data_IF_189199661981
#
_entry.id   IF_189199661981
#
_cell.length_a   1.000
_cell.length_b   1.000
_cell.length_c   1.000
_cell.angle_alpha   90.00
_cell.angle_beta   90.00
_cell.angle_gamma   90.00
#
_symmetry.space_group_name_H-M   'P 1'
#
loop_
_entity.id
_entity.type
_entity.pdbx_description
1 polymer ?
#
# COMPACT_ATOMS: atom_id res chain seq x y z
N UNK A 1 -18.51 -63.16 1.23
CA UNK A 1 -20.01 -62.82 1.28
C UNK A 1 -20.62 -61.52 1.63
N UNK A 2 -21.12 -61.14 0.73
CA UNK A 2 -22.88 -61.24 0.99
C UNK A 2 -23.37 -59.70 1.50
N UNK A 3 -23.85 -58.26 0.95
CA UNK A 3 -24.57 -58.17 0.79
C UNK A 3 -25.14 -57.23 1.81
N UNK A 4 -25.88 -55.96 2.01
CA UNK A 4 -26.19 -55.15 0.73
C UNK A 4 -27.39 -54.64 1.11
N UNK A 5 -27.70 -53.49 -0.18
CA UNK A 5 -28.90 -52.81 0.12
C UNK A 5 -29.37 -51.42 0.72
N UNK A 6 -29.54 -50.72 0.39
CA UNK A 6 -31.10 -49.30 0.74
C UNK A 6 -32.16 -49.97 -0.11
N UNK A 7 -33.13 -49.22 -0.61
CA UNK A 7 -33.68 -47.73 -0.92
C UNK A 7 -34.76 -47.49 0.20
N UNK A 8 -35.49 -46.34 0.47
CA UNK A 8 -36.80 -45.73 -0.05
C UNK A 8 -36.98 -44.31 0.44
N UNK A 9 -37.09 -43.35 -0.38
CA UNK A 9 -38.39 -42.63 -1.26
C UNK A 9 -39.71 -42.50 -0.69
N UNK A 10 -40.05 -41.65 -0.79
CA UNK A 10 -41.55 -40.79 -0.85
C UNK A 10 -41.68 -40.78 0.86
N UNK A 11 -42.62 -39.74 1.05
CA UNK A 11 -43.97 -38.99 -0.32
C UNK A 11 -44.25 -37.65 0.05
N UNK A 12 -44.39 -37.16 -1.31
CA UNK A 12 -45.05 -35.98 -1.56
C UNK A 12 -46.31 -35.77 -0.53
N UNK A 13 -46.49 -34.13 -0.15
CA UNK A 13 -48.21 -34.22 -0.27
C UNK A 13 -48.10 -32.90 -0.50
N UNK A 14 -49.46 -32.84 -1.73
CA UNK A 14 -49.56 -31.60 -1.84
C UNK A 14 -50.72 -30.67 -1.87
N UNK A 15 -51.30 -29.87 -2.15
CA UNK A 15 -52.38 -28.61 -1.96
C UNK A 15 -53.79 -29.32 -1.99
N UNK A 16 -54.54 -28.55 -1.49
CA UNK A 16 -55.70 -27.21 -2.75
C UNK A 16 -55.80 -25.94 -1.50
N UNK A 17 -55.85 -24.68 -2.18
CA UNK A 17 -56.76 -24.43 -3.24
C UNK A 17 -57.65 -23.44 -2.82
N UNK A 18 -58.10 -22.38 -3.43
CA UNK A 18 -59.35 -21.53 -3.78
C UNK A 18 -59.52 -20.69 -2.49
N UNK A 19 -60.12 -19.33 -3.01
CA UNK A 19 -61.28 -18.55 -2.09
C UNK A 19 -60.96 -17.64 -2.65
N UNK A 20 -61.76 -17.00 -3.84
CA UNK A 20 -61.70 -15.64 -4.34
C UNK A 20 -62.50 -14.65 -3.46
N UNK A 21 -62.89 -13.16 -3.48
CA UNK A 21 -63.72 -12.38 -3.74
C UNK A 21 -62.97 -11.14 -3.22
N UNK A 22 -63.38 -9.89 -4.33
CA UNK A 22 -63.92 -8.90 -4.70
C UNK A 22 -64.20 -8.33 -3.45
N UNK A 23 -64.23 -6.85 -3.58
CA UNK A 23 -64.81 -5.57 -4.11
C UNK A 23 -64.13 -4.74 -3.50
N UNK A 24 -63.48 -3.59 -3.97
CA UNK A 24 -64.12 -2.02 -4.27
C UNK A 24 -64.64 -1.04 -3.31
N UNK A 25 -63.86 -0.36 -2.58
CA UNK A 25 -64.78 0.76 -2.71
C UNK A 25 -63.87 1.94 -3.04
N UNK A 26 -64.29 2.79 -4.38
CA UNK A 26 -64.43 3.98 -4.56
C UNK A 26 -64.38 5.16 -3.90
N UNK A 27 -63.62 5.89 -4.34
CA UNK A 27 -63.80 7.52 -4.84
C UNK A 27 -64.16 8.68 -3.15
N UNK A 28 -63.57 9.19 -2.77
CA UNK A 28 -63.81 10.61 -2.67
C UNK A 28 -63.02 12.24 -2.95
N UNK A 29 -63.48 12.06 -4.51
CA UNK A 29 -62.74 13.11 -4.89
C UNK A 29 -63.46 14.59 -4.24
N UNK A 30 -63.10 15.98 -3.64
CA UNK A 30 -63.28 17.11 -4.33
C UNK A 30 -62.63 18.32 -3.29
N UNK A 31 -61.46 19.17 -4.11
CA UNK A 31 -61.50 20.29 -4.26
C UNK A 31 -61.41 21.28 -3.41
N UNK A 32 -60.47 22.38 -3.10
CA UNK A 32 -60.59 23.58 -3.09
C UNK A 32 -59.54 24.25 -3.59
N UNK A 33 -59.92 24.96 -4.89
CA UNK A 33 -58.78 25.92 -5.62
C UNK A 33 -59.19 27.05 -5.19
N UNK A 34 -58.31 27.88 -4.66
CA UNK A 34 -58.63 29.81 -4.35
C UNK A 34 -57.13 30.27 -4.34
N UNK A 35 -56.25 30.46 -5.07
CA UNK A 35 -55.64 31.56 -5.52
C UNK A 35 -54.62 32.30 -4.28
N UNK A 36 -53.42 32.99 -4.86
CA UNK A 36 -52.56 33.58 -4.06
C UNK A 36 -51.20 33.86 -5.10
N UNK A 37 -51.25 34.97 -6.05
CA UNK A 37 -50.22 35.35 -6.59
C UNK A 37 -49.62 35.87 -5.82
N UNK A 38 -48.25 35.68 -5.66
CA UNK A 38 -47.15 36.84 -4.83
C UNK A 38 -46.06 36.11 -5.86
N UNK A 39 -45.29 37.39 -6.02
CA UNK A 39 -44.00 37.46 -7.09
C UNK A 39 -42.87 36.88 -6.42
N UNK A 40 -41.69 36.35 -7.07
CA UNK A 40 -40.58 35.59 -7.55
C UNK A 40 -39.72 36.24 -5.69
N UNK A 41 -39.62 35.59 -4.94
CA UNK A 41 -38.37 35.52 -4.21
C UNK A 41 -37.75 34.35 -4.32
N UNK A 42 -36.63 35.60 -5.10
CA UNK A 42 -35.05 34.69 -5.69
C UNK A 42 -34.73 33.30 -4.26
N UNK A 43 -34.24 32.51 -4.43
CA UNK A 43 -33.99 31.46 -3.79
C UNK A 43 -32.17 32.18 -3.41
N UNK A 44 -32.41 32.92 -2.29
CA UNK A 44 -30.88 33.03 -2.08
C UNK A 44 -30.48 31.63 -0.96
N UNK A 45 -29.43 31.60 -1.94
CA UNK A 45 -28.43 30.28 -1.22
C UNK A 45 -28.72 30.56 0.74
N UNK A 46 -28.75 30.22 0.80
CA UNK A 46 -29.00 29.63 2.68
C UNK A 46 -27.15 29.41 2.61
N UNK A 47 -26.12 30.66 3.07
CA UNK A 47 -25.51 30.52 3.70
C UNK A 47 -25.57 29.81 5.28
N UNK A 48 -25.11 28.61 5.31
CA UNK A 48 -24.93 27.69 6.18
C UNK A 48 -24.58 28.70 7.80
N UNK A 49 -25.62 28.98 8.22
CA UNK A 49 -25.57 29.83 9.62
C UNK A 49 -25.12 28.86 10.51
N UNK A 50 -23.58 28.82 10.92
CA UNK A 50 -23.35 28.46 12.20
C UNK A 50 -23.64 27.01 12.91
N UNK A 51 -23.57 25.92 11.95
CA UNK A 51 -23.63 24.45 12.05
C UNK A 51 -22.70 24.22 11.95
N UNK A 52 -22.10 22.68 13.48
CA UNK A 52 -21.22 22.16 13.33
C UNK A 52 -20.90 20.97 12.45
N UNK A 53 -20.02 21.15 12.03
CA UNK A 53 -19.52 20.00 10.22
C UNK A 53 -18.88 18.83 10.94
N UNK A 54 -19.77 18.11 10.30
CA UNK A 54 -19.42 16.45 10.97
C UNK A 54 -18.42 15.84 9.72
N UNK A 55 -17.43 15.61 10.03
CA UNK A 55 -16.16 14.82 8.46
C UNK A 55 -16.87 13.36 8.79
N UNK A 56 -16.63 12.70 8.21
CA UNK A 56 -16.36 11.25 8.13
C UNK A 56 -14.79 10.89 7.58
N UNK A 57 -14.25 10.24 8.24
CA UNK A 57 -12.82 9.68 7.75
C UNK A 57 -12.93 8.26 7.57
N UNK A 58 -12.47 8.06 6.95
CA UNK A 58 -12.12 6.43 6.43
C UNK A 58 -10.93 5.90 6.60
N UNK A 59 -10.51 4.66 7.08
CA UNK A 59 -9.14 4.19 7.02
C UNK A 59 -9.14 2.72 7.67
N UNK A 60 -7.79 2.33 7.73
CA UNK A 60 -7.61 0.80 7.80
C UNK A 60 -6.68 0.82 8.57
N UNK A 61 -6.36 -0.34 9.60
CA UNK A 61 -5.15 -0.40 10.37
C UNK A 61 -5.90 -1.43 11.47
N UNK A 62 -4.88 -1.60 12.25
CA UNK A 62 -5.13 -2.67 13.52
C UNK A 62 -5.57 -1.75 14.49
N UNK A 63 -5.67 -1.80 16.03
CA UNK A 63 -6.17 -1.39 17.02
C UNK A 63 -5.28 0.23 17.40
N UNK A 64 -3.86 -0.66 17.34
CA UNK A 64 -2.93 0.58 17.73
C UNK A 64 -3.04 1.82 16.83
N UNK A 65 -3.14 1.76 15.70
CA UNK A 65 -3.40 2.46 14.73
C UNK A 65 -4.66 3.12 14.68
N UNK A 66 -5.60 2.76 15.15
CA UNK A 66 -7.05 3.13 15.39
C UNK A 66 -7.03 4.30 16.48
N UNK A 67 -6.15 3.68 17.59
CA UNK A 67 -6.20 4.70 18.22
C UNK A 67 -5.27 6.13 18.46
N UNK A 68 -4.18 5.74 17.78
CA UNK A 68 -3.44 7.27 17.35
C UNK A 68 -4.02 8.04 16.38
N UNK A 69 -4.40 7.63 15.75
CA UNK A 69 -5.29 8.13 14.94
C UNK A 69 -6.58 9.19 15.40
N UNK A 70 -7.18 8.42 16.74
CA UNK A 70 -8.71 8.55 16.82
C UNK A 70 -7.80 9.93 18.25
N UNK A 71 -6.55 9.93 19.10
CA UNK A 71 -5.85 11.07 19.66
C UNK A 71 -5.33 12.48 18.75
N UNK A 72 -4.83 12.02 17.62
CA UNK A 72 -4.61 12.79 16.78
C UNK A 72 -5.82 14.01 16.19
N UNK A 73 -7.04 12.74 15.92
CA UNK A 73 -8.29 13.68 15.60
C UNK A 73 -8.47 14.48 16.65
N UNK A 74 -8.55 13.98 17.64
CA UNK A 74 -9.00 14.74 19.09
C UNK A 74 -8.35 15.38 19.49
N UNK A 75 -6.96 15.88 19.22
CA UNK A 75 -6.38 17.31 19.53
C UNK A 75 -6.74 18.42 18.15
N UNK A 76 -6.97 17.84 16.56
CA UNK A 76 -7.52 18.60 15.86
C UNK A 76 -9.13 18.83 16.28
N UNK A 77 -10.25 18.23 16.94
CA UNK A 77 -11.30 18.59 17.29
C UNK A 77 -11.30 19.99 18.56
N UNK A 78 -10.46 19.35 19.01
CA UNK A 78 -10.24 20.81 20.58
C UNK A 78 -9.70 22.14 20.15
N UNK A 79 -8.99 21.88 18.52
CA UNK A 79 -8.81 23.36 17.71
C UNK A 79 -9.48 24.38 17.10
N UNK A 80 -10.35 22.67 17.04
CA UNK A 80 -11.50 23.55 15.31
C UNK A 80 -12.97 23.07 16.10
N UNK A 81 -13.37 23.67 17.24
CA UNK A 81 -14.54 22.88 18.09
C UNK A 81 -16.11 23.58 17.07
N UNK A 82 -15.50 23.36 16.00
CA UNK A 82 -16.81 23.77 14.75
C UNK A 82 -16.90 22.75 13.88
N UNK A 83 -15.79 21.56 14.35
CA UNK A 83 -15.49 20.12 13.31
C UNK A 83 -15.82 19.36 14.14
N UNK A 84 -16.86 18.19 13.67
CA UNK A 84 -16.64 17.11 14.90
C UNK A 84 -15.84 15.72 13.59
N UNK A 85 -15.56 14.91 14.01
CA UNK A 85 -14.90 14.12 13.16
C UNK A 85 -15.66 12.91 13.56
N UNK A 86 -15.54 12.03 12.17
CA UNK A 86 -15.78 10.24 13.11
C UNK A 86 -15.13 9.76 12.55
N UNK A 87 -14.22 8.52 13.15
CA UNK A 87 -13.57 7.74 11.82
C UNK A 87 -13.99 6.45 11.99
N UNK A 88 -13.95 5.77 10.71
CA UNK A 88 -14.24 4.78 10.38
C UNK A 88 -13.08 3.67 9.36
N UNK A 89 -13.06 2.60 10.90
CA UNK A 89 -11.85 1.97 10.58
C UNK A 89 -12.11 0.55 9.96
N UNK A 90 -11.60 -0.03 9.23
CA UNK A 90 -11.28 -1.65 8.68
C UNK A 90 -9.97 -2.18 8.72
N UNK A 91 -10.33 -3.82 8.99
CA UNK A 91 -8.64 -4.61 8.41
C UNK A 91 -8.38 -3.91 6.51
N UNK A 92 -7.70 -4.28 6.03
CA UNK A 92 -7.31 -4.27 4.75
C UNK A 92 -8.20 -4.37 3.84
N UNK A 93 -8.87 -5.85 3.56
CA UNK A 93 -9.95 -6.41 2.54
C UNK A 93 -11.22 -5.49 2.89
N UNK A 94 -11.96 -5.57 3.76
CA UNK A 94 -13.04 -5.04 4.55
C UNK A 94 -13.14 -3.25 4.20
N UNK A 95 -11.73 -3.40 4.27
CA UNK A 95 -11.86 -1.64 4.27
C UNK A 95 -12.12 -1.50 2.24
N UNK A 96 -11.27 -1.77 2.34
CA UNK A 96 -11.79 -1.60 0.04
C UNK A 96 -12.81 -2.04 -0.52
N UNK A 97 -13.73 -2.95 0.25
CA UNK A 97 -14.88 -3.81 -0.55
C UNK A 97 -16.03 -2.63 0.22
N UNK A 98 -15.70 -2.03 1.31
CA UNK A 98 -16.74 -1.27 1.98
C UNK A 98 -16.75 0.25 1.18
N UNK A 99 -14.81 0.83 1.17
CA UNK A 99 -14.67 1.63 0.63
C UNK A 99 -15.80 1.63 -1.27
N UNK A 100 -15.35 0.80 -1.59
CA UNK A 100 -16.04 0.37 -3.47
C UNK A 100 -17.23 0.70 -3.51
N UNK A 101 -18.03 -0.20 -2.29
CA UNK A 101 -19.69 0.06 -1.86
C UNK A 101 -20.27 1.65 -1.71
N UNK A 102 -19.27 1.65 -0.92
CA UNK A 102 -19.99 3.78 -0.20
C UNK A 102 -19.42 4.26 -1.41
N UNK A 103 -18.68 4.60 -2.13
CA UNK A 103 -18.10 5.48 -3.74
C UNK A 103 -19.50 5.12 -4.46
N UNK A 104 -19.64 3.83 -4.75
CA UNK A 104 -20.39 3.11 -5.66
C UNK A 104 -21.92 3.81 -5.74
N UNK A 105 -22.55 3.92 -3.76
CA UNK A 105 -23.74 4.54 -3.53
C UNK A 105 -23.74 6.39 -3.77
N UNK A 106 -22.55 6.93 -3.81
CA UNK A 106 -22.83 7.62 -3.79
C UNK A 106 -23.13 8.71 -2.03
N UNK A 107 -21.85 7.67 -1.26
CA UNK A 107 -21.89 8.09 -0.07
C UNK A 107 -20.88 7.76 0.55
N UNK A 108 -19.75 8.26 0.19
CA UNK A 108 -18.09 8.13 0.10
C UNK A 108 -17.72 9.03 1.79
N UNK A 109 -16.88 8.42 2.23
CA UNK A 109 -16.35 9.51 3.62
C UNK A 109 -15.54 10.94 2.68
N UNK A 110 -15.80 11.95 3.78
CA UNK A 110 -15.39 13.23 3.22
C UNK A 110 -13.81 12.90 3.01
N UNK A 111 -13.27 12.38 4.23
CA UNK A 111 -11.38 12.12 3.88
C UNK A 111 -11.38 10.57 3.91
N UNK A 112 -10.47 10.33 3.25
CA UNK A 112 -10.12 9.00 2.71
C UNK A 112 -8.76 8.34 2.89
N UNK A 113 -8.17 7.32 3.69
CA UNK A 113 -6.75 7.12 3.19
C UNK A 113 -6.26 6.03 2.21
N UNK A 114 -5.91 6.33 1.56
CA UNK A 114 -5.48 5.73 -0.18
C UNK A 114 -4.19 5.55 -0.14
N UNK A 115 -3.97 4.03 -0.75
CA UNK A 115 -3.14 3.29 -1.30
C UNK A 115 -2.05 3.72 -2.66
N UNK A 116 -0.99 3.65 -2.94
CA UNK A 116 -0.52 3.90 -3.92
C UNK A 116 -1.40 2.45 -5.05
N UNK A 117 -2.04 1.42 -4.77
CA UNK A 117 -1.87 0.25 -5.81
C UNK A 117 -3.86 0.54 -6.39
N UNK A 118 -4.42 1.91 -5.37
CA UNK A 118 -5.78 1.83 -5.50
C UNK A 118 -5.97 3.26 -6.06
N UNK A 119 -5.23 4.44 -5.44
CA UNK A 119 -5.46 5.70 -5.90
C UNK A 119 -6.32 6.02 -7.30
N UNK A 120 -5.37 5.43 -8.56
CA UNK A 120 -5.57 5.66 -9.91
C UNK A 120 -6.47 5.41 -10.12
N UNK A 121 -7.40 4.14 -9.39
CA UNK A 121 -8.36 3.96 -10.09
C UNK A 121 -9.94 4.41 -9.45
N UNK A 122 -9.52 5.20 -8.10
CA UNK A 122 -10.95 6.09 -7.85
C UNK A 122 -10.18 7.33 -8.28
N UNK A 123 -9.24 7.90 -8.29
CA UNK A 123 -8.57 8.95 -9.57
C UNK A 123 -9.36 9.45 -10.80
N UNK A 124 -9.28 8.36 -11.59
CA UNK A 124 -9.57 7.79 -12.82
C UNK A 124 -11.45 8.14 -13.10
N UNK A 125 -11.85 7.45 -11.80
CA UNK A 125 -13.03 7.47 -11.47
C UNK A 125 -14.09 9.30 -11.01
N UNK A 126 -13.02 10.22 -11.47
CA UNK A 126 -13.76 11.43 -10.30
C UNK A 126 -14.00 11.11 -9.09
N UNK A 127 -13.45 9.89 -8.02
CA UNK A 127 -14.19 9.91 -6.93
C UNK A 127 -12.90 10.90 -6.24
N UNK A 128 -12.20 10.91 -6.35
CA UNK A 128 -11.19 11.89 -5.78
C UNK A 128 -11.24 13.62 -6.16
N UNK A 129 -11.20 14.43 -4.66
CA UNK A 129 -11.14 15.99 -5.25
C UNK A 129 -9.54 16.22 -5.72
N UNK A 130 -9.61 17.19 -6.86
CA UNK A 130 -8.40 18.11 -6.90
C UNK A 130 -7.85 18.63 -5.77
N UNK A 131 -6.81 18.51 -4.89
CA UNK A 131 -6.29 19.20 -3.70
C UNK A 131 -5.88 20.71 -4.13
N UNK A 132 -5.83 20.33 -5.34
CA UNK A 132 -5.42 22.51 -5.53
C UNK A 132 -6.97 23.16 -6.02
N UNK A 133 -7.73 22.78 -5.13
CA UNK A 133 -8.97 23.67 -4.83
C UNK A 133 -9.52 23.65 -4.29
N UNK A 134 -9.11 23.06 -3.11
CA UNK A 134 -8.52 23.34 -1.28
C UNK A 134 -7.00 23.84 -1.01
N UNK A 135 -6.25 24.33 -1.61
CA UNK A 135 -4.67 24.61 -1.43
C UNK A 135 -4.62 25.56 -0.29
N UNK A 136 -5.92 26.73 0.21
CA UNK A 136 -6.10 27.50 1.05
C UNK A 136 -6.23 27.37 2.36
N UNK A 137 -6.44 25.37 2.56
CA UNK A 137 -7.09 24.81 3.47
C UNK A 137 -5.99 23.66 3.75
N UNK A 138 -4.69 23.44 2.82
CA UNK A 138 -3.82 22.00 3.00
C UNK A 138 -2.79 22.71 2.13
N UNK A 139 -1.67 23.41 3.41
CA UNK A 139 -0.61 23.36 2.28
C UNK A 139 0.69 22.31 2.50
N UNK A 140 0.88 21.93 0.93
CA UNK A 140 2.14 20.77 0.42
C UNK A 140 3.38 21.31 0.29
N UNK A 141 2.92 22.39 0.14
CA UNK A 141 4.68 22.99 -0.45
C UNK A 141 5.70 22.50 0.05
N UNK A 142 5.85 22.42 1.63
CA UNK A 142 6.97 22.22 2.47
C UNK A 142 7.35 20.39 1.53
N UNK A 143 7.10 19.64 0.79
CA UNK A 143 6.81 18.42 0.19
C UNK A 143 8.39 18.59 -0.66
N UNK A 144 8.69 17.82 -0.54
CA UNK A 144 9.31 17.44 -2.50
C UNK A 144 8.48 17.07 -3.35
N UNK A 145 8.97 17.25 -4.62
CA UNK A 145 8.42 17.83 -6.02
C UNK A 145 7.69 16.34 -6.16
N UNK A 146 9.05 15.17 -6.07
CA UNK A 146 9.09 13.82 -6.16
C UNK A 146 8.17 13.00 -5.49
N UNK A 147 7.68 13.67 -4.90
CA UNK A 147 6.55 12.90 -3.65
C UNK A 147 5.50 13.55 -3.69
N UNK A 148 5.53 14.27 -3.78
CA UNK A 148 3.97 14.87 -4.55
C UNK A 148 3.45 14.35 -5.55
N UNK A 149 4.35 14.10 -6.58
CA UNK A 149 4.03 13.41 -7.91
C UNK A 149 3.75 12.15 -7.58
N UNK A 150 4.23 11.28 -6.72
CA UNK A 150 3.09 10.17 -6.00
C UNK A 150 2.01 10.10 -6.11
N UNK A 151 1.67 10.95 -5.47
CA UNK A 151 -0.40 11.25 -5.71
C UNK A 151 -1.03 11.92 -6.55
N UNK A 152 -0.08 11.88 -7.76
CA UNK A 152 -1.13 12.32 -9.13
C UNK A 152 -1.49 11.40 -9.90
N UNK A 153 -2.82 11.13 -10.16
CA UNK A 153 -3.28 10.84 -11.43
C UNK A 153 -4.01 11.37 -12.30
N UNK A 154 -3.02 11.20 -13.61
CA UNK A 154 -3.94 11.78 -14.99
C UNK A 154 -3.43 13.54 -14.60
N UNK A 155 -1.90 13.42 -14.20
CA UNK A 155 -1.28 15.23 -14.09
C UNK A 155 -2.17 15.84 -12.55
N UNK A 156 -3.50 15.56 -12.08
CA UNK A 156 -4.01 15.78 -10.90
C UNK A 156 -3.70 15.20 -9.64
N UNK A 157 -3.65 16.62 -8.80
CA UNK A 157 -3.28 15.62 -6.98
C UNK A 157 -4.06 15.53 -6.67
N UNK A 158 -4.26 14.08 -6.12
CA UNK A 158 -5.98 13.63 -5.91
C UNK A 158 -5.22 12.98 -4.17
N UNK A 159 -4.15 12.61 -3.77
CA UNK A 159 -3.77 12.09 -2.93
C UNK A 159 -2.49 13.19 -2.23
N UNK A 160 -2.37 13.34 -0.83
CA UNK A 160 -1.84 13.89 -0.41
C UNK A 160 -0.68 12.89 0.55
N UNK A 161 0.30 12.93 0.00
CA UNK A 161 1.38 11.49 1.06
C UNK A 161 1.18 11.86 2.26
N UNK A 162 1.25 10.99 2.67
CA UNK A 162 1.68 10.52 4.39
C UNK A 162 3.03 10.51 4.80
N UNK A 163 3.62 9.83 3.98
CA UNK A 163 5.26 9.61 4.39
C UNK A 163 5.92 8.71 3.16
N UNK A 164 7.04 8.22 3.55
CA UNK A 164 7.62 7.89 2.18
C UNK A 164 7.82 6.36 2.43
N UNK A 165 8.47 5.36 1.41
CA UNK A 165 9.08 4.54 1.91
C UNK A 165 10.17 4.26 0.53
N UNK A 166 11.33 3.63 1.00
CA UNK A 166 12.29 3.15 -0.14
C UNK A 166 12.21 1.45 0.20
N UNK A 167 12.03 0.82 -1.33
CA UNK A 167 12.76 -0.26 -1.27
C UNK A 167 14.43 -0.64 -0.60
N UNK A 168 14.47 -1.73 -0.12
CA UNK A 168 15.53 -1.29 0.43
C UNK A 168 16.06 -2.73 0.57
N UNK A 169 17.03 -3.68 1.22
CA UNK A 169 18.19 -4.53 1.85
C UNK A 169 17.80 -4.42 3.75
N UNK A 170 17.16 -4.75 3.92
CA UNK A 170 17.67 -5.19 5.37
C UNK A 170 18.14 -6.30 6.06
N UNK A 171 19.12 -6.02 7.07
CA UNK A 171 20.09 -6.88 7.30
C UNK A 171 19.95 -7.34 8.80
N UNK A 172 20.48 -8.81 9.10
CA UNK A 172 20.71 -8.76 10.52
C UNK A 172 22.11 -9.37 10.49
N UNK A 173 22.85 -8.17 11.43
CA UNK A 173 23.92 -8.37 11.45
C UNK A 173 24.47 -9.31 12.56
N UNK A 174 24.02 -10.07 13.30
CA UNK A 174 24.20 -11.12 14.24
C UNK A 174 24.40 -12.16 13.38
N UNK A 175 23.54 -12.08 12.43
CA UNK A 175 23.75 -13.50 11.57
C UNK A 175 24.66 -13.47 10.53
N UNK A 176 25.21 -12.15 9.87
CA UNK A 176 26.43 -12.13 9.32
C UNK A 176 27.51 -12.53 10.31
N UNK A 177 27.88 -11.96 11.50
CA UNK A 177 28.72 -12.04 12.64
C UNK A 177 28.74 -13.21 12.95
N UNK A 178 27.63 -14.22 12.99
CA UNK A 178 27.89 -15.93 13.25
C UNK A 178 28.02 -16.68 12.09
N UNK A 179 28.02 -16.01 10.79
CA UNK A 179 28.77 -16.62 9.78
C UNK A 179 29.85 -15.94 9.24
N UNK A 180 31.05 -15.32 10.22
CA UNK A 180 31.90 -14.80 9.84
C UNK A 180 32.18 -14.08 8.74
N UNK A 181 30.69 -13.39 8.19
CA UNK A 181 30.82 -12.30 7.17
C UNK A 181 30.79 -10.68 7.16
N UNK A 182 31.51 -10.15 6.56
CA UNK A 182 31.43 -8.84 6.80
C UNK A 182 30.43 -8.05 6.39
N UNK A 183 30.07 -7.17 7.20
CA UNK A 183 28.73 -6.07 6.23
C UNK A 183 29.46 -5.57 4.58
N UNK A 184 28.78 -5.43 4.26
CA UNK A 184 28.44 -5.26 2.44
C UNK A 184 28.87 -3.50 2.54
N UNK A 185 29.77 -3.25 1.69
CA UNK A 185 29.68 -2.04 1.01
C UNK A 185 28.65 -1.25 0.26
N UNK A 186 27.41 -1.38 0.60
CA UNK A 186 26.02 -0.73 -0.07
C UNK A 186 26.07 0.36 -1.28
N UNK A 187 27.58 0.92 -1.16
CA UNK A 187 27.41 2.45 -1.95
C UNK A 187 27.61 2.10 -3.52
N UNK A 188 28.87 0.34 -3.72
CA UNK A 188 29.62 0.19 -4.79
C UNK A 188 28.60 -1.47 -5.02
N UNK A 189 28.11 -2.25 -4.60
CA UNK A 189 27.72 -3.55 -4.39
C UNK A 189 26.72 -3.90 -5.98
N UNK A 190 26.95 -5.17 -6.19
CA UNK A 190 26.54 -5.19 -7.46
C UNK A 190 25.48 -6.49 -6.64
N UNK A 191 24.41 -7.05 -7.41
CA UNK A 191 23.43 -7.97 -7.51
C UNK A 191 24.28 -9.25 -7.67
N UNK A 192 25.38 -9.16 -8.57
CA UNK A 192 26.28 -10.22 -8.19
C UNK A 192 27.13 -10.71 -7.24
N UNK A 193 27.54 -9.52 -6.62
CA UNK A 193 27.90 -9.38 -5.11
C UNK A 193 27.39 -9.67 -4.09
N UNK A 194 25.79 -9.46 -3.67
CA UNK A 194 24.98 -9.74 -3.22
C UNK A 194 24.56 -11.24 -3.05
N UNK A 195 24.41 -11.73 -4.74
CA UNK A 195 24.15 -13.28 -4.51
C UNK A 195 25.58 -13.95 -4.20
N UNK A 196 26.90 -13.55 -3.79
CA UNK A 196 27.79 -14.15 -3.31
C UNK A 196 28.00 -13.97 -1.73
N UNK A 197 27.69 -12.73 -1.49
CA UNK A 197 27.81 -12.75 0.69
C UNK A 197 26.63 -13.59 0.98
N UNK A 198 25.48 -13.53 0.41
CA UNK A 198 24.71 -14.56 0.75
C UNK A 198 24.70 -15.80 0.65
N UNK A 199 25.25 -16.31 -0.44
CA UNK A 199 25.77 -17.77 -0.75
C UNK A 199 26.98 -18.13 0.44
N UNK A 200 27.50 -17.19 0.76
CA UNK A 200 28.68 -17.43 1.90
C UNK A 200 27.85 -17.65 3.10
N UNK A 201 27.19 -16.61 3.80
CA UNK A 201 26.65 -17.28 5.07
C UNK A 201 25.62 -18.53 5.17
N UNK A 202 24.76 -18.73 3.69
CA UNK A 202 24.16 -19.86 4.05
C UNK A 202 24.91 -21.01 3.80
N UNK A 203 26.26 -20.78 3.40
CA UNK A 203 27.44 -22.35 2.78
C UNK A 203 28.16 -22.12 4.67
N UNK A 204 28.41 -21.40 5.30
CA UNK A 204 28.52 -21.44 6.91
C UNK A 204 27.06 -22.11 8.15
N UNK A 205 25.83 -21.50 7.57
CA UNK A 205 25.07 -21.54 8.95
C UNK A 205 24.12 -22.76 7.90
N UNK A 206 23.95 -22.89 6.43
CA UNK A 206 22.98 -23.39 5.94
C UNK A 206 22.56 -25.10 6.90
N UNK A 207 23.21 -25.53 7.34
CA UNK A 207 23.09 -26.41 8.26
C UNK A 207 22.31 -26.41 9.34
N UNK A 208 22.19 -24.92 9.86
CA UNK A 208 21.52 -24.82 10.67
C UNK A 208 19.87 -24.28 10.72
N UNK A 209 19.71 -24.40 9.10
CA UNK A 209 18.48 -23.94 9.04
C UNK A 209 18.33 -22.20 8.68
N UNK A 210 19.80 -21.43 8.57
CA UNK A 210 19.76 -20.38 8.53
C UNK A 210 20.36 -19.56 7.02
N UNK A 211 19.55 -18.98 6.34
CA UNK A 211 20.35 -18.42 4.65
C UNK A 211 20.91 -17.29 4.81
N UNK A 212 21.87 -17.15 3.71
CA UNK A 212 22.03 -15.45 3.22
C UNK A 212 20.65 -14.68 3.13
N UNK A 213 20.01 -15.12 2.27
CA UNK A 213 18.66 -14.76 1.71
C UNK A 213 17.14 -15.42 2.09
N UNK A 214 16.33 -14.54 2.13
CA UNK A 214 14.98 -15.76 2.58
C UNK A 214 14.26 -15.74 1.43
N UNK A 215 14.52 -15.30 0.72
CA UNK A 215 13.67 -14.87 -1.03
C UNK A 215 13.73 -14.29 -2.31
N UNK A 216 13.71 -14.33 -3.26
CA UNK A 216 13.82 -13.50 -4.29
C UNK A 216 12.88 -14.49 -5.24
N UNK A 217 12.27 -13.33 -6.50
CA UNK A 217 11.49 -13.82 -7.51
C UNK A 217 9.88 -13.80 -7.82
N UNK A 218 9.45 -13.65 -6.19
CA UNK A 218 7.97 -13.34 -6.33
C UNK A 218 7.75 -12.10 -5.84
N UNK A 219 8.09 -10.96 -5.37
CA UNK A 219 7.82 -9.93 -5.06
C UNK A 219 7.45 -8.80 -6.04
N UNK A 220 6.26 -8.53 -6.56
CA UNK A 220 6.48 -7.55 -8.15
C UNK A 220 7.31 -5.79 -7.43
N UNK A 221 7.46 -5.63 -6.37
CA UNK A 221 8.44 -4.45 -5.67
C UNK A 221 9.87 -5.16 -6.49
N UNK A 222 9.95 -6.24 -6.19
CA UNK A 222 11.41 -6.63 -7.26
C UNK A 222 11.64 -6.56 -8.35
N UNK A 223 10.45 -6.75 -9.16
CA UNK A 223 10.97 -6.69 -10.74
C UNK A 223 11.05 -5.70 -11.17
N UNK A 224 9.99 -4.47 -10.09
CA UNK A 224 9.99 -2.89 -10.15
C UNK A 224 11.01 -2.50 -10.24
N UNK A 225 11.79 -2.91 -9.42
CA UNK A 225 13.31 -2.20 -9.34
C UNK A 225 14.37 -2.74 -10.16
N UNK A 226 14.06 -3.64 -9.97
CA UNK A 226 14.87 -4.70 -11.42
C UNK A 226 14.93 -4.03 -12.50
N UNK A 227 13.75 -3.53 -13.25
CA UNK A 227 13.25 -3.43 -14.08
C UNK A 227 14.19 -1.55 -14.55
N UNK A 228 13.78 -1.02 -13.34
CA UNK A 228 13.94 0.44 -13.30
C UNK A 228 15.48 0.44 -13.22
N UNK A 229 15.95 -0.38 -13.03
CA UNK A 229 17.57 -0.12 -12.92
C UNK A 229 18.06 -0.37 -14.41
N UNK A 230 17.74 -0.99 -15.14
CA UNK A 230 17.56 -1.34 -17.02
C UNK A 230 16.78 -0.52 -17.29
N UNK A 231 16.31 0.79 -17.27
CA UNK A 231 15.91 1.87 -17.46
C UNK A 231 14.28 1.58 -18.21
N UNK A 232 13.46 0.50 -17.47
CA UNK A 232 12.27 0.36 -18.22
C UNK A 232 10.94 0.27 -16.91
N UNK A 233 10.06 0.28 -16.57
CA UNK A 233 9.53 0.36 -16.04
C UNK A 233 7.85 -0.65 -16.05
N UNK A 234 7.40 -1.17 -15.07
CA UNK A 234 6.46 -2.08 -14.94
C UNK A 234 5.25 -1.40 -15.66
N UNK A 235 5.02 -0.40 -15.27
CA UNK A 235 3.98 0.93 -15.55
C UNK A 235 4.37 2.40 -15.98
N UNK A 236 5.04 2.36 -17.31
CA UNK A 236 5.59 3.29 -17.77
C UNK A 236 4.63 4.51 -18.07
N UNK A 237 5.00 5.83 -17.81
CA UNK A 237 3.86 7.20 -18.09
C UNK A 237 3.59 7.12 -20.19
N UNK A 238 5.12 6.10 -20.83
CA UNK A 238 5.10 6.51 -22.10
C UNK A 238 6.24 5.29 -22.09
N UNK A 239 5.45 4.75 -23.33
CA UNK A 239 6.25 3.59 -24.10
C UNK A 239 6.09 2.41 -24.24
N UNK A 240 6.44 1.31 -24.39
CA UNK A 240 6.34 0.07 -24.45
C UNK A 240 6.19 -0.99 -22.64
N UNK A 241 6.79 -0.22 -22.18
CA UNK A 241 6.95 -0.75 -20.46
C UNK A 241 8.24 -2.00 -20.39
N UNK A 242 8.02 -2.71 -19.60
CA UNK A 242 8.89 -4.22 -18.90
C UNK A 242 9.01 -4.87 -20.60
N UNK A 243 10.58 -5.44 -20.93
CA UNK A 243 10.79 -6.21 -22.06
C UNK A 243 10.72 -7.19 -21.44
N UNK A 244 10.54 -8.30 -22.36
CA UNK A 244 10.58 -9.59 -22.39
C UNK A 244 11.74 -10.11 -21.42
N UNK A 245 13.02 -9.39 -21.89
CA UNK A 245 14.47 -9.70 -21.60
C UNK A 245 14.45 -9.19 -20.57
N UNK A 246 14.52 -8.46 -19.88
CA UNK A 246 14.58 -7.56 -18.43
C UNK A 246 13.80 -8.85 -17.47
N UNK A 247 12.54 -8.95 -17.59
CA UNK A 247 11.50 -10.04 -17.26
C UNK A 247 12.13 -11.88 -16.87
N UNK A 248 12.64 -12.36 -18.37
CA UNK A 248 13.50 -13.12 -18.10
C UNK A 248 14.93 -12.84 -17.54
N UNK A 249 15.68 -11.90 -17.70
CA UNK A 249 17.32 -11.39 -16.97
C UNK A 249 16.47 -11.92 -15.46
N UNK A 250 15.53 -10.83 -14.69
CA UNK A 250 15.42 -11.26 -13.38
C UNK A 250 14.64 -12.66 -13.14
N UNK A 251 13.84 -13.31 -13.36
CA UNK A 251 13.95 -15.03 -13.24
C UNK A 251 15.02 -15.74 -13.28
N UNK A 252 16.15 -15.73 -14.03
CA UNK A 252 17.10 -16.13 -14.33
C UNK A 252 18.01 -16.19 -12.93
N UNK A 253 18.10 -14.71 -12.77
CA UNK A 253 18.70 -14.21 -11.17
C UNK A 253 18.36 -14.72 -9.93
N UNK A 254 16.94 -14.91 -9.68
CA UNK A 254 15.91 -15.62 -9.34
C UNK A 254 16.65 -17.13 -8.81
N UNK A 255 16.80 -17.83 -10.15
CA UNK A 255 17.14 -18.92 -10.39
C UNK A 255 18.53 -19.10 -10.14
N UNK A 256 19.34 -18.29 -9.87
CA UNK A 256 20.73 -18.46 -9.77
C UNK A 256 21.17 -18.07 -8.29
N UNK A 257 19.83 -17.40 -7.57
CA UNK A 257 20.52 -17.40 -6.47
C UNK A 257 20.03 -18.73 -5.25
N UNK A 258 19.21 -19.48 -6.01
CA UNK A 258 18.49 -21.00 -5.55
C UNK A 258 19.74 -21.67 -6.11
N UNK A 259 20.09 -21.99 -7.02
CA UNK A 259 21.54 -22.70 -7.43
C UNK A 259 22.66 -22.15 -6.85
N UNK A 260 22.91 -21.14 -6.52
CA UNK A 260 23.88 -20.56 -5.47
C UNK A 260 23.62 -21.02 -4.16
N UNK A 261 22.51 -21.50 -4.10
CA UNK A 261 22.28 -21.70 -2.59
C UNK A 261 22.53 -20.07 -1.62
N UNK A 262 21.90 -19.00 -2.62
CA UNK A 262 21.86 -17.86 -1.18
C UNK A 262 20.72 -17.35 -0.93
N UNK A 263 19.77 -18.37 -1.24
CA UNK A 263 18.60 -18.67 -0.73
C UNK A 263 17.82 -20.10 -0.10
N UNK A 264 16.79 -20.40 0.85
CA UNK A 264 16.48 -21.63 0.85
C UNK A 264 15.87 -22.24 -0.67
N UNK A 265 15.56 -23.84 -0.48
CA UNK A 265 14.98 -24.44 -1.57
C UNK A 265 13.55 -23.98 -1.86
N UNK A 266 12.89 -23.42 -3.01
CA UNK A 266 11.93 -23.17 -3.44
C UNK A 266 10.13 -22.84 -2.77
N UNK A 267 10.56 -24.61 -2.27
CA UNK A 267 9.25 -24.90 -1.39
C UNK A 267 9.26 -23.83 -0.03
N UNK A 268 10.33 -23.89 0.44
CA UNK A 268 10.70 -22.86 1.92
C UNK A 268 10.57 -21.57 1.74
N UNK A 269 10.82 -21.02 0.63
CA UNK A 269 10.63 -19.38 0.20
C UNK A 269 9.30 -19.48 -0.04
N UNK A 270 8.50 -19.77 -0.44
CA UNK A 270 7.15 -19.51 -0.67
C UNK A 270 6.41 -20.00 0.92
N UNK A 271 7.08 -21.09 1.76
CA UNK A 271 6.47 -20.99 2.58
C UNK A 271 6.10 -19.70 3.70
N UNK A 272 8.08 -18.86 3.40
CA UNK A 272 8.32 -17.84 4.25
C UNK A 272 7.85 -16.50 3.50
N UNK A 273 7.14 -16.54 2.42
CA UNK A 273 6.58 -15.68 1.67
C UNK A 273 4.64 -15.47 2.29
N UNK A 274 4.72 -16.28 2.71
CA UNK A 274 3.28 -16.77 3.31
C UNK A 274 2.99 -16.43 4.81
N UNK A 275 4.05 -16.39 5.44
CA UNK A 275 3.82 -16.71 6.66
C UNK A 275 4.33 -14.78 7.22
N UNK A 276 3.31 -15.04 8.36
CA UNK A 276 3.35 -13.34 9.19
C UNK A 276 4.79 -12.89 9.65
N UNK A 277 4.79 -11.83 9.73
CA UNK A 277 5.97 -11.11 9.88
C UNK A 277 6.42 -12.24 11.10
N UNK A 278 6.77 -12.13 12.32
CA UNK A 278 6.82 -12.54 13.19
C UNK A 278 7.48 -14.00 13.52
N UNK A 279 7.07 -14.63 12.12
CA UNK A 279 7.44 -16.34 11.94
C UNK A 279 7.93 -16.24 10.71
N UNK A 280 8.59 -15.27 9.95
CA UNK A 280 9.47 -15.28 8.90
C UNK A 280 10.75 -15.30 9.15
N UNK A 281 11.24 -15.94 8.31
CA UNK A 281 12.92 -16.39 8.22
C UNK A 281 13.39 -15.25 8.97
N UNK A 282 13.58 -13.73 8.40
CA UNK A 282 14.14 -13.05 8.78
C UNK A 282 13.58 -12.48 10.41
N UNK A 283 12.93 -12.12 10.44
CA UNK A 283 12.39 -12.43 11.93
C UNK A 283 12.82 -13.24 12.99
N UNK A 284 12.98 -14.61 12.47
CA UNK A 284 13.41 -15.43 13.36
C UNK A 284 15.10 -15.36 13.30
N UNK A 285 15.63 -15.01 12.88
CA UNK A 285 17.32 -14.66 13.17
C UNK A 285 17.72 -16.10 12.01
N UNK A 286 16.92 -16.20 10.85
CA UNK A 286 16.93 -17.30 10.12
C UNK A 286 17.49 -17.09 8.76
N UNK A 287 17.78 -15.76 8.46
CA UNK A 287 18.26 -15.24 7.47
C UNK A 287 18.71 -14.14 7.50
N UNK A 288 20.06 -13.72 7.11
CA UNK A 288 20.62 -12.54 7.11
C UNK A 288 19.97 -11.19 6.14
N UNK A 289 19.64 -11.85 5.12
CA UNK A 289 19.04 -10.44 4.10
C UNK A 289 17.52 -11.13 4.25
N UNK A 290 17.12 -9.53 4.03
CA UNK A 290 15.60 -9.37 3.67
C UNK A 290 15.50 -8.18 2.67
N UNK A 291 14.36 -8.48 1.64
CA UNK A 291 14.13 -7.28 0.80
C UNK A 291 12.70 -6.81 1.33
N UNK A 292 13.15 -5.19 1.75
CA UNK A 292 11.82 -4.96 2.48
C UNK A 292 11.60 -3.39 2.05
N UNK A 293 10.35 -2.82 2.53
CA UNK A 293 10.27 -1.49 2.61
C UNK A 293 11.15 -1.01 3.82
N UNK A 294 11.83 0.17 3.61
CA UNK A 294 12.63 0.60 4.88
C UNK A 294 12.11 0.96 6.14
N UNK A 295 10.58 1.05 6.19
CA UNK A 295 9.54 1.35 7.21
C UNK A 295 9.05 0.41 7.89
N UNK A 296 9.73 -0.97 7.19
CA UNK A 296 9.35 -2.07 8.03
C UNK A 296 10.68 -2.67 8.91
N UNK A 297 11.57 -2.25 9.09
CA UNK A 297 12.58 -2.54 10.04
C UNK A 297 12.32 -2.70 11.60
N UNK A 298 11.57 -1.73 11.47
CA UNK A 298 11.26 -1.47 13.13
C UNK A 298 10.24 -2.94 13.64
N UNK A 299 9.65 -3.23 12.72
CA UNK A 299 8.69 -4.44 13.09
C UNK A 299 9.26 -5.50 13.03
N UNK A 300 10.48 -5.90 11.87
CA UNK A 300 11.74 -6.83 12.27
C UNK A 300 12.56 -7.01 12.97
N UNK A 301 12.71 -5.76 13.45
CA UNK A 301 14.06 -6.00 14.98
C UNK A 301 13.17 -5.84 15.93
N UNK A 302 11.92 -5.51 16.30
CA UNK A 302 11.13 -5.79 17.42
C UNK A 302 10.85 -7.61 17.41
N UNK A 303 10.14 -8.23 17.02
CA UNK A 303 10.27 -9.17 16.24
C UNK A 303 11.27 -10.17 16.37
N UNK A 304 12.72 -9.86 16.02
CA UNK A 304 13.61 -10.92 16.08
C UNK A 304 15.15 -10.71 17.59
N UNK A 305 14.74 -9.58 18.71
CA UNK A 305 15.28 -9.00 19.02
C UNK A 305 16.83 -8.35 19.30
N UNK A 306 16.96 -8.26 17.70
CA UNK A 306 17.57 -7.95 17.08
C UNK A 306 18.19 -6.43 16.64
N UNK A 307 19.15 -5.62 16.82
CA UNK A 307 19.28 -4.51 15.98
C UNK A 307 19.61 -4.49 14.39
N UNK A 308 18.42 -4.52 14.15
CA UNK A 308 18.39 -4.59 12.07
C UNK A 308 19.22 -3.19 11.74
N UNK A 309 19.64 -3.69 10.51
CA UNK A 309 20.09 -2.26 9.57
C UNK A 309 19.50 -2.34 8.18
N UNK A 310 19.68 -1.24 7.75
CA UNK A 310 19.31 -1.38 6.42
C UNK A 310 20.64 -1.08 5.34
N UNK A 311 20.72 -1.29 4.22
CA UNK A 311 21.31 -1.61 2.85
C UNK A 311 20.65 -0.75 1.61
N UNK A 312 21.20 0.07 0.68
CA UNK A 312 20.87 0.02 -0.23
C UNK A 312 20.61 -1.16 -1.09
N UNK A 313 19.67 -1.24 -1.98
CA UNK A 313 19.55 -2.24 -3.15
C UNK A 313 21.00 -2.59 -3.88
N UNK A 314 21.37 -3.40 -4.30
CA UNK A 314 22.46 -3.65 -5.21
C UNK A 314 22.26 -3.38 -6.89
N UNK A 315 23.26 -2.47 -7.06
CA UNK A 315 23.36 -2.41 -8.99
C UNK A 315 23.58 -3.25 -9.61
N UNK A 316 22.88 -3.08 -10.94
CA UNK A 316 23.45 -3.77 -11.97
C UNK A 316 24.52 -3.65 -12.01
N UNK A 317 25.62 -2.49 -12.29
CA UNK A 317 26.99 -2.54 -12.02
C UNK A 317 27.21 -2.03 -11.18
N UNK A 318 29.05 -1.97 -10.60
CA UNK A 318 29.36 -0.75 -9.49
C UNK A 318 29.44 0.26 -9.48
N UNK A 319 29.19 0.69 -11.19
CA UNK A 319 29.62 2.09 -11.35
C UNK A 319 28.25 2.94 -11.50
N UNK A 320 27.22 2.07 -11.53
CA UNK A 320 25.72 2.44 -11.86
C UNK A 320 25.14 3.25 -10.25
N UNK A 321 24.09 3.92 -9.90
CA UNK A 321 23.30 3.94 -9.26
C UNK A 321 22.19 3.02 -9.13
N UNK A 322 21.92 2.73 -7.87
CA UNK A 322 20.53 1.86 -7.74
C UNK A 322 19.39 2.16 -8.60
N UNK A 323 19.17 3.72 -8.75
CA UNK A 323 17.88 4.14 -9.19
C UNK A 323 16.75 3.84 -7.89
N UNK A 324 16.89 4.00 -6.49
CA UNK A 324 16.15 3.97 -5.72
C UNK A 324 14.97 4.88 -5.87
N UNK A 325 14.43 4.58 -5.32
CA UNK A 325 12.63 6.45 -6.09
C UNK A 325 11.95 5.75 -3.96
N UNK A 326 11.94 7.32 -4.30
CA UNK A 326 10.48 7.51 -2.93
C UNK A 326 8.80 6.93 -3.47
N UNK A 327 8.63 5.73 -2.89
CA UNK A 327 7.16 5.59 -2.56
C UNK A 327 6.73 6.11 -1.49
N UNK A 328 5.30 6.37 -1.94
CA UNK A 328 4.69 7.20 -0.98
C UNK A 328 4.31 5.64 0.29
N UNK A 329 3.92 6.18 1.08
CA UNK A 329 3.73 4.80 2.18
C UNK A 329 2.33 4.98 2.39
N UNK A 330 1.43 5.68 1.88
CA UNK A 330 -0.09 5.98 2.00
C UNK A 330 -0.87 7.65 1.66
N UNK A 331 -1.50 8.08 1.25
CA UNK A 331 -2.26 9.45 0.95
C UNK A 331 -3.26 9.48 1.85
N UNK A 332 -3.32 10.86 2.48
CA UNK A 332 -4.95 11.18 2.56
C UNK A 332 -5.41 11.87 1.09
N UNK A 333 -6.72 11.51 1.27
CA UNK A 333 -7.55 12.30 -0.01
C UNK A 333 -8.64 12.46 0.55
N UNK A 334 -9.33 13.77 -0.27
CA UNK A 334 -10.62 14.33 -0.05
C UNK A 334 -11.74 13.90 -1.63
N UNK A 335 -12.89 13.04 -0.85
CA UNK A 335 -13.90 12.84 -1.75
C UNK A 335 -14.76 13.80 -2.86
N UNK A 336 -14.38 13.29 -3.74
CA UNK A 336 -15.01 14.57 -4.78
C UNK A 336 -16.57 15.15 -4.53
N UNK A 337 -17.40 14.07 -3.72
CA UNK A 337 -18.44 14.24 -2.98
C UNK A 337 -18.87 14.89 -2.05
N UNK A 338 -17.73 15.17 -1.20
CA UNK A 338 -17.28 16.13 0.36
C UNK A 338 -18.26 17.04 0.21
N UNK A 339 -19.46 17.41 0.55
CA UNK A 339 -19.85 18.62 1.03
C UNK A 339 -19.24 19.97 2.20
N UNK A 340 -17.88 19.07 2.46
CA UNK A 340 -17.10 19.45 3.19
C UNK A 340 -15.47 19.56 3.35
N UNK A 341 -15.10 19.87 1.67
CA UNK A 341 -13.54 19.37 1.24
C UNK A 341 -12.92 20.52 2.12
N UNK A 342 -13.44 21.92 2.18
CA UNK A 342 -12.71 22.52 2.83
C UNK A 342 -11.93 22.03 4.55
N UNK A 343 -12.82 22.01 4.95
CA UNK A 343 -12.99 21.11 6.69
C UNK A 343 -12.09 20.14 6.19
N UNK A 344 -12.41 19.52 5.37
CA UNK A 344 -11.63 17.85 4.95
C UNK A 344 -10.24 17.64 4.77
N UNK A 345 -9.76 19.31 3.94
CA UNK A 345 -8.52 19.79 4.07
C UNK A 345 -7.79 20.07 4.99
N UNK A 346 -8.76 20.52 6.09
CA UNK A 346 -7.79 21.52 7.18
C UNK A 346 -7.27 20.03 7.85
N UNK A 347 -8.24 19.19 8.25
CA UNK A 347 -7.98 17.62 8.74
C UNK A 347 -6.30 17.43 7.92
N UNK A 348 -6.59 17.08 7.25
CA UNK A 348 -5.16 16.34 6.64
C UNK A 348 -4.11 17.39 6.95
N UNK A 349 -4.38 18.82 6.46
CA UNK A 349 -3.05 19.77 6.42
C UNK A 349 -2.58 19.63 8.39
N UNK A 350 -3.73 19.77 9.16
CA UNK A 350 -3.16 19.23 10.61
C UNK A 350 -2.36 17.93 10.81
N UNK A 351 -3.25 17.05 9.95
CA UNK A 351 -2.24 15.28 10.61
C UNK A 351 -0.92 15.68 9.87
N UNK A 352 -0.84 16.14 9.11
CA UNK A 352 0.93 16.28 8.00
C UNK A 352 1.80 16.81 8.94
N UNK A 353 0.96 18.32 9.38
CA UNK A 353 2.25 19.20 9.96
C UNK A 353 1.68 20.23 11.57
N UNK A 354 1.00 19.76 11.74
CA UNK A 354 0.86 20.35 13.33
C UNK A 354 1.67 19.47 14.55
N UNK A 355 2.33 19.90 15.00
CA UNK A 355 3.00 19.20 16.46
C UNK A 355 2.05 18.71 17.20
N UNK A 356 0.65 18.72 17.55
CA UNK A 356 -0.23 18.10 18.38
C UNK A 356 -0.75 16.86 17.46
N UNK A 357 -0.56 16.80 16.28
CA UNK A 357 -0.80 15.23 15.49
C UNK A 357 0.53 14.25 15.46
N UNK A 358 1.18 15.03 14.70
CA UNK A 358 2.81 14.42 14.09
C UNK A 358 3.53 13.51 15.14
N UNK A 359 3.53 14.16 16.56
CA UNK A 359 4.29 13.91 17.39
C UNK A 359 3.37 12.51 17.96
N UNK A 360 2.07 12.80 17.94
CA UNK A 360 0.95 11.27 17.98
C UNK A 360 1.23 10.55 17.22
N UNK A 361 1.05 10.57 15.86
CA UNK A 361 1.70 9.36 14.70
C UNK A 361 2.99 8.94 14.76
N UNK A 362 3.76 10.08 14.73
CA UNK A 362 5.32 10.15 14.49
C UNK A 362 5.58 9.00 13.44
N UNK A 363 5.82 7.62 13.37
CA UNK A 363 6.23 6.67 11.90
C UNK A 363 5.13 5.90 11.41
N UNK A 364 4.20 5.97 12.38
CA UNK A 364 2.73 4.99 12.42
C UNK A 364 2.38 4.88 10.70
N UNK A 365 2.86 5.34 9.87
CA UNK A 365 1.85 5.71 8.53
C UNK A 365 3.24 5.67 7.63
N UNK A 366 4.27 5.48 8.15
CA UNK A 366 5.81 5.97 6.96
C UNK A 366 6.37 6.73 7.61
N UNK A 367 7.53 6.70 7.35
CA UNK A 367 8.38 8.42 7.17
C UNK A 367 7.71 9.30 6.71
N UNK A 368 7.82 10.40 7.73
CA UNK A 368 6.38 11.54 7.83
C UNK A 368 7.16 12.07 5.70
N UNK A 369 6.52 12.68 5.14
CA UNK A 369 6.51 13.40 3.59
C UNK A 369 7.29 14.54 3.88
N UNK A 370 7.12 15.20 5.06
CA UNK A 370 7.48 16.46 5.27
C UNK A 370 8.80 16.51 5.85
N UNK A 371 10.18 17.07 5.43
CA UNK A 371 11.54 16.88 6.33
C UNK A 371 11.65 18.06 7.64
N UNK A 372 10.94 18.86 7.71
CA UNK A 372 10.08 19.81 9.01
C UNK A 372 10.05 19.20 9.98
N UNK A 373 9.02 18.27 9.54
CA UNK A 373 8.31 17.11 10.78
C UNK A 373 8.92 16.02 10.75
N UNK A 374 10.01 15.67 9.79
CA UNK A 374 10.94 14.42 10.13
C UNK A 374 11.86 14.61 11.74
N UNK A 375 12.54 16.21 11.35
CA UNK A 375 13.70 16.58 12.27
C UNK A 375 12.93 16.79 13.70
N UNK A 376 11.36 17.28 12.99
CA UNK A 376 10.59 17.27 14.54
C UNK A 376 9.99 15.82 15.38
N UNK A 377 9.92 15.06 14.95
CA UNK A 377 9.72 13.91 15.31
C UNK A 377 10.93 12.85 15.80
N UNK A 378 12.39 13.07 15.49
CA UNK A 378 13.79 12.27 15.45
C UNK A 378 13.78 12.16 17.02
N UNK A 379 13.53 13.00 17.88
CA UNK A 379 13.77 12.53 19.39
C UNK A 379 12.97 11.87 19.86
N UNK A 380 12.04 11.56 19.09
CA UNK A 380 11.20 10.11 19.72
C UNK A 380 11.11 8.80 19.27
N UNK A 381 11.32 9.15 18.12
CA UNK A 381 11.82 7.57 17.55
C UNK A 381 12.89 6.62 18.51
N UNK A 382 12.16 5.46 18.42
CA UNK A 382 12.65 4.04 19.32
C UNK A 382 14.08 3.97 18.24
N UNK A 383 15.25 2.84 18.31
CA UNK A 383 16.53 3.31 17.90
C UNK A 383 16.29 2.67 16.56
N UNK A 384 15.06 1.44 16.18
CA UNK A 384 15.02 0.93 14.59
C UNK A 384 14.04 1.65 14.14
N UNK A 385 13.19 2.63 14.50
CA UNK A 385 12.72 4.03 13.45
C UNK A 385 13.67 4.85 13.42
N UNK A 386 14.56 5.29 14.26
CA UNK A 386 15.81 6.06 13.79
C UNK A 386 16.51 6.01 12.60
N UNK A 387 17.01 4.57 12.43
CA UNK A 387 17.76 3.45 11.54
C UNK A 387 16.95 3.69 9.68
N UNK A 388 15.70 3.72 10.46
CA UNK A 388 15.22 4.10 8.98
C UNK A 388 14.92 5.37 8.71
N UNK A 389 14.56 6.42 9.44
CA UNK A 389 14.86 7.65 9.03
C UNK A 389 16.07 8.26 8.76
N UNK A 390 17.23 7.87 9.45
CA UNK A 390 18.60 8.16 9.22
C UNK A 390 18.86 7.67 7.52
N UNK A 391 18.55 5.97 7.51
CA UNK A 391 18.51 5.52 5.94
C UNK A 391 17.83 6.21 4.97
N UNK A 392 16.79 6.68 5.14
CA UNK A 392 15.67 7.59 3.87
C UNK A 392 16.28 9.33 3.52
N UNK A 393 16.79 9.80 4.82
CA UNK A 393 17.85 11.22 4.56
C UNK A 393 19.50 10.67 3.70
N UNK A 394 19.56 9.53 4.18
CA UNK A 394 21.16 8.86 3.51
C UNK A 394 21.08 9.11 2.00
N UNK A 395 20.05 8.39 1.65
CA UNK A 395 19.78 7.96 -0.09
C UNK A 395 19.10 9.23 -0.75
N UNK A 396 18.33 10.00 0.09
CA UNK A 396 17.73 10.94 -0.46
C UNK A 396 18.51 11.82 -1.35
N UNK A 397 19.90 12.21 -1.75
CA UNK A 397 20.35 12.68 -2.66
C UNK A 397 20.79 12.01 -4.13
N UNK A 398 20.25 10.73 -3.75
CA UNK A 398 20.58 9.77 -4.88
C UNK A 398 19.19 9.03 -5.35
N UNK A 399 18.25 9.28 -5.08
CA UNK A 399 16.50 9.09 -5.23
C UNK A 399 16.81 9.99 -7.01
N UNK A 400 16.44 8.53 -7.84
CA UNK A 400 15.34 9.12 -9.01
C UNK A 400 14.18 9.47 -8.84
N UNK A 401 13.17 10.16 -9.83
CA UNK A 401 12.13 10.15 -9.85
C UNK A 401 10.80 9.09 -10.00
N UNK A 402 10.26 8.64 -9.01
CA UNK A 402 9.06 7.79 -8.88
C UNK A 402 8.43 7.29 -10.06
N UNK A 403 8.06 6.53 -10.46
CA UNK A 403 7.27 5.51 -11.49
C UNK A 403 6.26 6.38 -11.19
N UNK A 404 5.12 6.28 -12.23
CA UNK A 404 3.85 6.84 -11.66
C UNK A 404 3.02 5.78 -11.25
N UNK A 405 2.01 5.85 -10.67
CA UNK A 405 1.08 5.17 -9.51
C UNK A 405 0.41 3.83 -10.42
N UNK A 406 0.40 2.80 -9.86
CA UNK A 406 -0.47 1.61 -10.44
C UNK A 406 -1.69 2.07 -11.42
N UNK A 407 -1.60 1.59 -12.57
CA UNK A 407 -2.74 1.90 -13.21
C UNK A 407 -4.22 1.61 -12.71
N UNK A 408 -5.16 2.26 -13.31
CA UNK A 408 -6.36 1.81 -12.36
C UNK A 408 -6.99 0.46 -12.38
N UNK A 409 -6.49 -0.81 -13.36
CA UNK A 409 -6.94 -1.64 -13.75
C UNK A 409 -5.97 -2.98 -13.03
N UNK A 410 -4.68 -2.10 -12.43
CA UNK A 410 -3.26 -3.22 -12.46
C UNK A 410 -3.27 -3.31 -10.69
N UNK A 411 -4.39 -2.81 -9.82
CA UNK A 411 -3.89 -3.38 -8.37
C UNK A 411 -4.21 -4.32 -7.91
N UNK A 412 -4.05 -5.90 -8.70
CA UNK A 412 -4.46 -7.35 -8.92
C UNK A 412 -3.12 -7.57 -9.41
N UNK A 413 -2.38 -6.64 -9.56
CA UNK A 413 -1.16 -7.12 -10.27
C UNK A 413 0.09 -8.22 -9.45
N UNK A 414 0.37 -8.38 -8.51
CA UNK A 414 0.77 -8.70 -7.39
C UNK A 414 0.43 -9.66 -6.99
N UNK A 415 -1.13 -9.94 -7.19
CA UNK A 415 -1.78 -11.34 -6.90
C UNK A 415 -1.33 -12.39 -7.95
N UNK A 416 -1.47 -11.71 -9.01
CA UNK A 416 -1.29 -12.53 -10.14
C UNK A 416 -0.23 -12.41 -10.89
N UNK A 417 1.04 -12.10 -10.68
CA UNK A 417 2.59 -12.02 -10.63
C UNK A 417 3.14 -13.20 -10.09
N UNK A 418 2.96 -13.36 -8.74
CA UNK A 418 3.61 -14.07 -7.61
C UNK A 418 3.48 -15.49 -7.93
N UNK A 419 2.39 -16.31 -8.47
CA UNK A 419 2.05 -17.47 -8.91
C UNK A 419 2.94 -17.60 -9.94
N UNK A 420 3.33 -16.61 -10.89
CA UNK A 420 4.01 -17.07 -12.32
C UNK A 420 5.52 -17.27 -11.23
N UNK A 421 5.77 -16.13 -10.85
CA UNK A 421 7.47 -16.40 -9.83
C UNK A 421 7.34 -17.82 -9.31
N UNK A 422 6.44 -17.94 -8.49
CA UNK A 422 6.34 -19.67 -7.61
C UNK A 422 6.89 -20.26 -8.48
N UNK A 423 6.12 -20.62 -9.92
CA UNK A 423 6.01 -21.49 -10.72
C UNK A 423 7.71 -21.77 -11.56
N UNK A 424 8.32 -20.49 -11.79
CA UNK A 424 9.79 -19.85 -12.18
C UNK A 424 10.56 -20.77 -11.14
N UNK A 425 10.44 -20.24 -10.14
CA UNK A 425 10.85 -21.18 -8.55
C UNK A 425 11.43 -22.73 -8.72
N UNK A 426 10.14 -23.20 -8.88
CA UNK A 426 9.56 -24.55 -8.61
C UNK A 426 10.16 -24.92 -9.93
N UNK A 427 10.63 -24.36 -10.62
CA UNK A 427 11.13 -24.90 -12.51
C UNK A 427 9.81 -25.75 -12.95
N UNK A 428 8.92 -25.03 -12.84
CA UNK A 428 7.53 -25.55 -13.50
C UNK A 428 7.07 -24.42 -15.10
N UNK A 429 8.07 -23.52 -14.57
CA UNK A 429 8.27 -22.84 -15.88
C UNK A 429 9.48 -22.27 -16.19
N UNK A 430 9.87 -21.97 -17.65
CA UNK A 430 11.50 -21.70 -17.83
C UNK A 430 11.37 -20.32 -17.43
N UNK A 431 12.35 -19.21 -17.46
CA UNK A 431 12.36 -17.93 -17.03
C UNK A 431 11.79 -16.93 -18.13
N UNK A 432 11.78 -17.34 -19.42
CA UNK A 432 11.42 -16.83 -20.80
C UNK A 432 9.95 -16.72 -20.38
N UNK A 433 9.63 -18.34 -20.19
CA UNK A 433 8.02 -18.42 -20.38
C UNK A 433 6.84 -17.98 -19.07
N UNK A 434 8.28 -17.82 -17.78
CA UNK A 434 7.64 -16.90 -17.06
C UNK A 434 7.69 -15.32 -17.29
N UNK A 435 8.26 -15.01 -18.15
CA UNK A 435 8.46 -13.34 -18.59
C UNK A 435 7.29 -13.35 -19.35
N UNK A 436 6.83 -14.58 -20.29
CA UNK A 436 5.59 -14.16 -21.34
C UNK A 436 4.45 -13.96 -20.57
N UNK A 437 4.42 -14.96 -19.58
CA UNK A 437 2.89 -14.91 -18.95
C UNK A 437 2.91 -13.49 -18.11
N UNK A 438 4.04 -12.75 -17.37
CA UNK A 438 4.17 -11.81 -16.96
C UNK A 438 3.82 -10.75 -17.71
N UNK A 439 4.40 -10.90 -19.07
CA UNK A 439 3.79 -9.31 -20.12
C UNK A 439 2.38 -9.93 -20.02
N UNK A 440 1.57 -10.82 -20.57
CA UNK A 440 0.56 -11.53 -20.86
C UNK A 440 -0.49 -10.70 -19.80
N UNK A 441 -0.12 -10.63 -18.75
CA UNK A 441 -1.12 -10.02 -17.47
C UNK A 441 -1.04 -8.45 -17.35
N UNK A 442 0.43 -8.24 -17.65
CA UNK A 442 0.63 -6.17 -17.80
C UNK A 442 -0.06 -6.10 -18.91
N UNK A 443 -0.50 -6.77 -19.81
CA UNK A 443 -1.04 -6.56 -20.84
C UNK A 443 -2.86 -6.72 -20.92
N UNK A 444 -3.45 -7.27 -20.41
CA UNK A 444 -4.21 -7.46 -19.67
C UNK A 444 -5.01 -6.52 -18.73
N UNK A 445 -4.34 -5.33 -17.86
CA UNK A 445 -4.37 -4.05 -17.05
C UNK A 445 -4.53 -3.44 -17.81
N UNK A 446 -3.77 -3.13 -19.27
CA UNK A 446 -4.07 -2.05 -19.54
C UNK A 446 -5.20 -1.45 -20.21
#
# INVERSE_FOLDING_TARGET
MALGRAPARKDRAAFPGRGRLFTAFLLLVFLIAAAGCAPGQSQRSQSDSGGQVTLRVSTWGNDSRLRLTQQAVDAFTAANPDIKVTIENNDWTAYWDKLATMTAGDNSPDVIQMDESYIAAYGARDALLDLGKVKDNLDLSAMNANVLDTGKVGGTLVGAPIGVANFSIGVNPEVLKKAGVSMPNDKTWTWDQFAQVAAQVTGKLGSQGVYGLDGFGTAAAELGAWARQKGEEVWPTEGPGVSQATVTSFFDYANKLVAMKATPPAGRQVENATAVLDQSLFATNKAAFHLLFHTQISAFGTASGTEMKLLRIPAQAAAEPPKMVDKASMYWSVSSRSKHAEAGARLIDFLLTDPAATKILVTERGIPAIPAVQKEIAPLLDPQAKIALEFSQSIAPELVPPPQVTPPNASGFSAEFTPVGTDVLFGRSSPADGATKVLAIIQSMK
#
